data_IF_186074859469
#
_entry.id   IF_186074859469
#
_cell.length_a   1.000
_cell.length_b   1.000
_cell.length_c   1.000
_cell.angle_alpha   90.00
_cell.angle_beta   90.00
_cell.angle_gamma   90.00
#
_symmetry.space_group_name_H-M   'P 1'
#
loop_
_entity.id
_entity.type
_entity.pdbx_description
1 polymer ?
#
# COMPACT_ATOMS: atom_id res chain seq x y z
N UNK A 1 22.67 11.90 0.95
CA UNK A 1 21.58 12.04 2.57
C UNK A 1 20.31 11.54 1.78
N UNK A 2 19.73 12.24 0.45
CA UNK A 2 18.20 11.87 -0.06
C UNK A 2 18.51 10.16 -0.59
N UNK A 3 18.88 9.16 -1.42
CA UNK A 3 19.27 8.77 -2.07
C UNK A 3 19.04 7.36 -1.25
N UNK A 4 19.72 7.82 0.40
CA UNK A 4 19.46 6.20 1.44
C UNK A 4 18.21 6.27 2.17
N UNK A 5 17.49 7.70 2.74
CA UNK A 5 16.37 7.84 2.24
C UNK A 5 14.78 6.98 1.53
N UNK A 6 15.06 7.40 0.14
CA UNK A 6 14.55 6.98 -0.61
C UNK A 6 14.55 5.26 -0.67
N UNK A 7 16.19 4.75 -1.05
CA UNK A 7 16.18 3.32 -0.58
C UNK A 7 15.50 2.49 1.03
N UNK A 8 15.38 3.45 1.61
CA UNK A 8 15.27 2.72 2.95
C UNK A 8 13.46 2.85 2.97
N UNK A 9 13.34 3.68 2.72
CA UNK A 9 11.20 4.12 2.04
C UNK A 9 11.18 2.79 1.10
N UNK A 10 11.68 2.52 0.42
CA UNK A 10 11.29 1.42 -0.55
C UNK A 10 11.79 0.15 -0.13
N UNK A 11 13.12 -0.17 0.84
CA UNK A 11 12.72 -1.16 1.66
C UNK A 11 11.80 -1.49 2.79
N UNK A 12 11.07 -0.44 3.36
CA UNK A 12 10.62 -0.53 3.92
C UNK A 12 8.96 -0.70 3.50
N UNK A 13 8.31 -0.60 2.36
CA UNK A 13 6.95 -1.09 1.55
C UNK A 13 7.37 -2.60 0.83
N UNK A 14 8.99 -3.27 1.00
CA UNK A 14 9.14 -4.30 0.28
C UNK A 14 8.69 -5.18 1.67
N UNK A 15 9.24 -4.98 2.94
CA UNK A 15 9.38 -5.56 4.19
C UNK A 15 7.41 -5.59 4.34
N UNK A 16 6.94 -4.59 4.11
CA UNK A 16 5.57 -4.33 4.90
C UNK A 16 4.83 -5.02 3.19
N UNK A 17 4.76 -5.19 2.34
CA UNK A 17 4.70 -6.29 1.30
C UNK A 17 4.41 -7.35 1.57
N UNK A 18 5.90 -7.82 1.69
CA UNK A 18 6.34 -9.26 1.97
C UNK A 18 5.71 -10.09 3.43
N UNK A 19 4.81 -9.26 4.41
CA UNK A 19 4.76 -9.33 5.59
C UNK A 19 3.34 -10.40 5.52
N UNK A 20 2.25 -9.99 4.51
CA UNK A 20 1.21 -10.64 4.63
C UNK A 20 1.54 -11.72 3.38
N UNK A 21 1.80 -11.60 2.45
CA UNK A 21 2.11 -13.27 1.93
C UNK A 21 2.91 -14.21 2.68
N UNK A 22 4.01 -14.06 3.26
CA UNK A 22 4.64 -14.81 4.30
C UNK A 22 4.22 -15.59 4.85
N UNK A 23 3.26 -15.09 5.83
CA UNK A 23 2.63 -14.98 7.46
C UNK A 23 1.32 -15.92 6.61
N UNK A 24 0.09 -15.05 5.69
CA UNK A 24 -0.94 -16.32 5.03
C UNK A 24 -1.08 -15.92 3.54
N UNK A 25 -0.65 -16.57 2.86
CA UNK A 25 -0.69 -16.40 1.25
C UNK A 25 -2.46 -16.57 1.32
N UNK A 26 -2.87 -18.05 1.80
CA UNK A 26 -4.76 -17.38 1.67
C UNK A 26 -5.40 -16.14 2.04
N UNK A 27 -4.91 -15.68 3.22
CA UNK A 27 -5.82 -14.14 3.10
C UNK A 27 -5.53 -13.15 2.06
N UNK A 28 -3.84 -13.01 1.44
CA UNK A 28 -3.92 -12.80 0.53
C UNK A 28 -4.66 -12.86 -0.61
N UNK A 29 -4.94 -14.08 -0.86
CA UNK A 29 -5.47 -14.60 -2.06
C UNK A 29 -7.08 -14.30 -1.78
N UNK A 30 -7.78 -14.19 -0.70
CA UNK A 30 -9.09 -14.18 -0.65
C UNK A 30 -9.34 -12.73 -0.14
N UNK A 31 -8.34 -11.77 -0.39
CA UNK A 31 -7.99 -9.93 -0.62
C UNK A 31 -8.41 -9.65 -1.83
N UNK A 32 -7.46 -10.03 -2.74
CA UNK A 32 -7.38 -10.49 -4.13
C UNK A 32 -9.00 -10.85 -4.57
N UNK A 33 -9.51 -11.42 -4.51
CA UNK A 33 -10.66 -11.97 -5.25
C UNK A 33 -11.69 -11.24 -4.97
N UNK A 34 -11.57 -10.29 -3.35
CA UNK A 34 -12.46 -9.57 -2.97
C UNK A 34 -12.36 -8.15 -3.81
N UNK A 35 -11.09 -7.89 -4.26
CA UNK A 35 -10.47 -6.81 -5.19
C UNK A 35 -11.22 -6.84 -6.53
N UNK A 36 -11.04 -8.00 -6.56
CA UNK A 36 -11.78 -8.42 -8.82
C UNK A 36 -12.77 -8.50 -8.61
N UNK A 37 -13.98 -8.24 -7.63
CA UNK A 37 -15.23 -8.58 -7.41
C UNK A 37 -15.80 -6.84 -7.57
N UNK A 38 -14.91 -5.68 -6.90
CA UNK A 38 -15.43 -4.95 -6.89
C UNK A 38 -15.31 -3.76 -8.26
N UNK A 39 -16.39 -2.63 -8.38
CA UNK A 39 -16.52 -2.01 -9.46
C UNK A 39 -15.04 -1.73 -9.81
N UNK A 40 -14.17 -0.97 -10.66
CA UNK A 40 -12.90 -0.42 -10.94
C UNK A 40 -13.32 0.92 -10.38
N UNK A 41 -14.56 1.69 -10.27
CA UNK A 41 -14.71 3.00 -9.82
C UNK A 41 -14.26 3.08 -8.32
N UNK A 42 -14.36 2.32 -7.92
CA UNK A 42 -14.20 2.13 -6.12
C UNK A 42 -12.95 1.64 -5.93
N UNK A 43 -12.54 0.88 -6.76
CA UNK A 43 -10.77 0.68 -6.81
C UNK A 43 -10.07 2.03 -6.52
N UNK A 44 -10.43 2.78 -7.86
CA UNK A 44 -9.54 3.90 -8.17
C UNK A 44 -10.15 5.01 -7.11
N UNK A 45 -11.43 5.27 -6.41
CA UNK A 45 -11.53 6.23 -5.67
C UNK A 45 -11.14 5.83 -3.84
N UNK A 46 -10.69 4.57 -3.86
CA UNK A 46 -9.94 4.22 -2.25
C UNK A 46 -8.85 4.75 -2.55
N UNK A 47 -8.23 3.82 -4.11
CA UNK A 47 -6.81 4.88 -4.55
C UNK A 47 -6.64 6.09 -4.09
N UNK A 48 -7.43 6.70 -4.69
CA UNK A 48 -7.51 8.32 -4.65
C UNK A 48 -7.37 8.84 -3.24
N UNK A 49 -7.92 8.04 -2.62
CA UNK A 49 -8.46 8.81 -1.02
C UNK A 49 -7.36 8.39 -0.10
N UNK A 50 -6.59 7.18 -0.50
CA UNK A 50 -4.78 6.91 0.12
C UNK A 50 -4.10 7.30 -0.60
N UNK A 51 -4.18 8.18 -1.66
CA UNK A 51 -2.96 9.04 -2.12
C UNK A 51 -3.19 10.39 -1.39
N UNK A 52 -4.51 10.92 -1.49
CA UNK A 52 -4.73 11.83 -0.32
C UNK A 52 -4.28 11.93 0.87
N UNK A 53 -4.64 11.13 1.51
CA UNK A 53 -4.46 10.68 2.87
C UNK A 53 -2.48 10.40 3.27
N UNK A 54 -1.76 9.71 1.84
CA UNK A 54 -0.16 9.76 2.16
C UNK A 54 0.31 11.13 2.22
N UNK A 55 -0.51 11.79 1.24
CA UNK A 55 -0.03 13.50 0.95
C UNK A 55 0.13 14.23 2.16
N UNK A 56 -1.39 14.33 2.93
CA UNK A 56 -1.49 14.84 4.44
C UNK A 56 -1.02 14.33 5.50
N UNK A 57 -0.47 12.84 5.77
CA UNK A 57 0.48 13.08 6.57
C UNK A 57 1.63 12.87 6.22
N UNK A 58 2.53 13.21 5.02
CA UNK A 58 3.63 13.38 4.38
C UNK A 58 4.09 14.95 5.04
N UNK A 59 2.73 15.85 4.60
CA UNK A 59 3.03 17.07 5.07
C UNK A 59 2.81 17.42 6.63
N UNK A 60 2.64 16.57 7.56
CA UNK A 60 2.00 16.41 8.71
C UNK A 60 3.37 16.16 9.37
N UNK A 61 3.90 14.86 9.27
CA UNK A 61 5.16 14.93 9.34
C UNK A 61 6.44 15.38 9.35
N UNK A 62 6.32 15.74 8.44
CA UNK A 62 7.55 16.66 7.19
C UNK A 62 7.19 18.57 7.74
#
# INVERSE_FOLDING_TARGET
>A
MAWSELFAAIALVLVLEGIIPFMSPDALRKTYQRLMEMDDRTIRMSGLVSMIAGVVLLTLVR
#
